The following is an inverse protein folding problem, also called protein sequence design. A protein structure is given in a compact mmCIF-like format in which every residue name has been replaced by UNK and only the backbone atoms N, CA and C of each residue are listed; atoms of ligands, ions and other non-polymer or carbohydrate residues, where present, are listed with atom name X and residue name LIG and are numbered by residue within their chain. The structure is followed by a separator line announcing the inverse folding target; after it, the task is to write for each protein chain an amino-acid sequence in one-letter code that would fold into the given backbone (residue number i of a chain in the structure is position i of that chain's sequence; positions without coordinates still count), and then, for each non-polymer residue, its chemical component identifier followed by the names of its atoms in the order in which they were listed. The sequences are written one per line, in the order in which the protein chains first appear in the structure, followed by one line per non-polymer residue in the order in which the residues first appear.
data_IF_886023353915
#
_entry.id   IF_886023353915
#
_cell.length_a   1.000
_cell.length_b   1.000
_cell.length_c   1.000
_cell.angle_alpha   90.00
_cell.angle_beta   90.00
_cell.angle_gamma   90.00
#
_symmetry.space_group_name_H-M   'P 1'
#
loop_
_entity.id
_entity.type
_entity.pdbx_description
1 polymer ?
#
# COMPACT_ATOMS: atom_id res chain seq x y z
N UNK A 1 -2.54 29.43 15.69
CA UNK A 1 -3.48 27.88 14.96
C UNK A 1 -2.78 27.70 14.09
N UNK A 2 -2.12 26.57 14.11
CA UNK A 2 -1.38 25.80 13.37
C UNK A 2 -2.21 24.33 12.71
N UNK A 3 -2.70 24.96 11.59
CA UNK A 3 -3.49 24.02 10.17
C UNK A 3 -2.86 22.85 10.78
N UNK A 4 -2.96 21.23 11.38
CA UNK A 4 -2.64 20.30 11.17
C UNK A 4 -3.00 20.42 9.72
N UNK A 5 -1.90 20.36 8.63
CA UNK A 5 -2.16 19.68 7.35
C UNK A 5 -1.84 18.14 7.20
N UNK A 6 -2.82 17.66 7.71
CA UNK A 6 -3.28 16.08 7.35
C UNK A 6 -3.49 16.09 6.35
N UNK A 7 -3.30 14.89 5.48
CA UNK A 7 -4.13 14.14 4.31
C UNK A 7 -5.64 14.01 4.29
N UNK A 8 -6.50 13.78 3.00
CA UNK A 8 -7.92 13.68 2.97
C UNK A 8 -7.95 12.19 2.60
N UNK A 9 -8.30 11.15 3.22
CA UNK A 9 -8.11 9.78 2.98
C UNK A 9 -9.24 9.34 1.67
N UNK A 10 -10.07 10.11 1.96
CA UNK A 10 -11.23 9.62 0.75
C UNK A 10 -10.85 10.15 -0.39
N UNK A 11 -10.46 11.79 -0.25
CA UNK A 11 -10.15 12.49 -1.77
C UNK A 11 -9.02 11.67 -2.06
N UNK A 12 -7.88 11.38 -1.32
CA UNK A 12 -6.72 10.97 -2.20
C UNK A 12 -7.49 9.55 -3.02
N UNK A 13 -8.52 8.60 -2.62
CA UNK A 13 -9.09 7.24 -3.61
C UNK A 13 -9.85 8.13 -3.99
N UNK A 14 -10.85 8.83 -4.24
CA UNK A 14 -11.65 9.51 -5.27
C UNK A 14 -11.13 9.97 -6.45
N UNK A 15 -10.03 10.92 -5.72
CA UNK A 15 -9.83 11.81 -7.28
C UNK A 15 -9.43 10.84 -8.05
N UNK A 16 -8.51 9.89 -8.10
CA UNK A 16 -7.77 8.37 -8.75
C UNK A 16 -8.67 7.94 -9.85
N UNK A 17 -10.07 7.47 -8.61
CA UNK A 17 -11.17 6.25 -9.29
C UNK A 17 -11.48 7.43 -10.25
N UNK A 18 -11.75 8.55 -10.22
CA UNK A 18 -12.97 9.16 -10.77
C UNK A 18 -11.82 9.74 -12.22
N UNK A 19 -10.41 9.77 -12.08
CA UNK A 19 -9.87 10.47 -12.85
C UNK A 19 -9.63 8.91 -14.42
N UNK A 20 -9.78 8.13 -13.52
CA UNK A 20 -9.30 6.87 -13.84
C UNK A 20 -11.04 6.78 -14.68
N UNK A 21 -11.86 6.74 -14.42
CA UNK A 21 -13.27 6.28 -15.18
C UNK A 21 -13.58 7.33 -16.13
N UNK A 22 -13.21 8.70 -15.98
CA UNK A 22 -13.42 9.96 -16.73
C UNK A 22 -12.45 9.66 -18.11
N UNK A 23 -11.20 8.97 -18.15
CA UNK A 23 -10.73 9.17 -18.96
C UNK A 23 -10.81 7.17 -19.25
N UNK A 24 -12.08 6.39 -18.93
CA UNK A 24 -11.88 5.14 -19.29
C UNK A 24 -10.81 3.98 -19.59
N UNK A 25 -10.15 4.43 -18.40
CA UNK A 25 -8.57 3.75 -18.20
C UNK A 25 -9.43 2.38 -17.07
N UNK A 26 -8.57 1.28 -17.74
CA UNK A 26 -9.20 -0.13 -17.47
C UNK A 26 -8.21 -0.86 -16.49
N UNK A 27 -8.78 -0.84 -14.92
CA UNK A 27 -7.97 -2.14 -13.84
C UNK A 27 -8.38 -2.81 -13.35
N UNK A 28 -7.58 -3.62 -12.57
CA UNK A 28 -8.46 -4.60 -12.24
C UNK A 28 -8.39 -4.02 -10.22
N UNK A 29 -7.31 -3.88 -9.47
CA UNK A 29 -7.12 -3.45 -8.37
C UNK A 29 -6.12 -2.59 -7.56
N UNK A 30 -6.53 -1.56 -6.90
CA UNK A 30 -5.86 -0.50 -6.46
C UNK A 30 -4.95 -1.22 -4.97
N UNK A 31 -3.56 -0.69 -5.67
CA UNK A 31 -2.68 -1.41 -4.14
C UNK A 31 -2.23 0.05 -3.09
N UNK A 32 -2.88 0.08 -1.70
CA UNK A 32 -2.84 1.13 -1.25
C UNK A 32 -1.73 1.21 -0.66
N UNK A 33 -0.59 2.41 -1.14
CA UNK A 33 0.95 2.51 -0.62
C UNK A 33 1.00 2.88 0.48
N UNK A 34 1.60 1.88 1.21
CA UNK A 34 1.74 2.41 2.61
C UNK A 34 3.36 2.42 3.13
N UNK A 35 3.97 3.49 2.99
CA UNK A 35 5.00 3.38 3.30
C UNK A 35 5.61 4.76 3.72
N UNK A 36 7.30 5.10 4.22
CA UNK A 36 7.43 6.40 4.15
C UNK A 36 7.37 7.19 5.37
N UNK A 37 7.64 6.17 6.28
CA UNK A 37 7.05 6.71 7.94
C UNK A 37 7.46 8.49 8.03
N UNK A 38 8.77 9.14 7.72
CA UNK A 38 9.16 10.12 7.90
C UNK A 38 9.35 10.88 6.94
N UNK A 39 9.19 10.92 5.71
CA UNK A 39 9.46 11.63 4.35
C UNK A 39 8.16 11.84 4.05
N UNK A 40 7.22 11.09 4.42
CA UNK A 40 5.91 11.21 3.69
C UNK A 40 4.38 11.36 4.72
N UNK A 41 4.86 12.35 5.79
CA UNK A 41 3.89 12.42 6.47
C UNK A 41 2.64 11.45 7.53
N UNK A 42 3.49 10.50 7.59
CA UNK A 42 2.96 9.66 8.75
C UNK A 42 2.69 10.01 10.21
N UNK A 43 2.16 10.02 10.92
CA UNK A 43 2.69 10.16 12.42
C UNK A 43 3.10 9.33 13.05
N UNK A 44 4.49 9.69 13.48
CA UNK A 44 5.65 8.91 13.87
C UNK A 44 4.89 8.70 15.39
N UNK A 45 4.05 9.42 16.21
CA UNK A 45 3.84 8.81 17.80
C UNK A 45 2.33 8.51 17.63
N UNK A 46 1.39 8.67 17.00
CA UNK A 46 0.37 8.06 16.93
C UNK A 46 0.41 7.31 15.93
N UNK A 47 0.06 5.97 15.92
CA UNK A 47 -0.50 4.78 15.32
C UNK A 47 -1.92 4.51 14.94
N UNK A 48 -2.90 5.16 15.90
CA UNK A 48 -3.96 4.84 15.52
C UNK A 48 -4.69 5.78 14.73
N UNK A 49 -4.28 7.02 14.75
CA UNK A 49 -4.50 8.26 13.41
C UNK A 49 -4.36 7.53 11.90
N UNK A 50 -3.00 7.06 12.22
CA UNK A 50 -2.84 6.34 10.64
C UNK A 50 -3.71 4.84 10.39
N UNK A 51 -4.11 4.52 11.44
CA UNK A 51 -5.29 3.38 11.45
C UNK A 51 -6.31 3.88 10.43
N UNK A 52 -6.88 4.47 11.72
CA UNK A 52 -8.20 5.19 11.04
C UNK A 52 -7.99 6.39 9.68
N UNK A 53 -6.63 7.12 9.20
CA UNK A 53 -6.17 7.40 7.84
C UNK A 53 -6.81 5.96 6.88
N UNK A 54 -6.31 4.98 7.58
CA UNK A 54 -6.12 3.90 6.33
C UNK A 54 -7.69 3.22 5.96
N UNK A 55 -8.04 3.15 7.56
CA UNK A 55 -9.60 2.55 7.33
C UNK A 55 -10.86 3.48 6.41
N UNK A 56 -10.66 5.09 6.25
CA UNK A 56 -11.46 5.65 5.68
C UNK A 56 -10.77 5.25 4.09
N UNK A 57 -9.24 5.18 3.76
CA UNK A 57 -9.43 4.72 2.44
C UNK A 57 -9.98 3.35 1.99
N UNK A 58 -9.89 2.48 2.78
CA UNK A 58 -10.22 1.03 2.51
C UNK A 58 -11.42 0.91 2.48
N UNK A 59 -12.42 1.90 3.32
CA UNK A 59 -13.68 1.98 3.74
C UNK A 59 -14.40 3.46 2.44
N UNK A 60 -13.63 3.79 1.92
CA UNK A 60 -14.20 4.89 0.40
C UNK A 60 -13.77 3.31 -1.00
N UNK A 61 -13.12 2.78 -0.75
CA UNK A 61 -12.91 1.95 -1.87
C UNK A 61 -13.69 0.80 -1.78
N UNK A 62 -14.25 0.26 -0.88
CA UNK A 62 -15.48 -0.48 -0.73
C UNK A 62 -16.63 -0.12 -0.90
N UNK A 63 -16.83 1.66 -0.43
CA UNK A 63 -17.97 2.12 -1.04
C UNK A 63 -18.03 2.20 -2.52
N UNK A 64 -17.07 2.22 -3.06
CA UNK A 64 -17.05 2.18 -4.91
C UNK A 64 -16.65 0.98 -5.27
N UNK A 65 -16.93 -0.06 -4.67
CA UNK A 65 -16.87 -1.65 -5.50
C UNK A 65 -15.56 -1.83 -6.16
N UNK A 66 -14.37 -1.20 -5.35
CA UNK A 66 -13.19 -1.18 -6.13
C UNK A 66 -12.45 -2.04 -5.11
N UNK A 67 -12.02 -2.99 -6.00
CA UNK A 67 -10.82 -4.19 -5.28
C UNK A 67 -9.51 -3.26 -4.71
N UNK A 68 -9.02 -3.79 -3.43
CA UNK A 68 -8.29 -3.36 -2.97
C UNK A 68 -7.13 -3.96 -2.09
N UNK A 69 -5.84 -3.94 -2.26
CA UNK A 69 -4.77 -4.80 -1.52
C UNK A 69 -3.43 -3.63 -1.14
N UNK A 70 -2.89 -4.07 -0.18
CA UNK A 70 -1.74 -3.57 0.14
C UNK A 70 -0.37 -3.59 -0.18
N UNK A 71 0.30 -2.61 -0.21
CA UNK A 71 1.75 -2.25 -1.26
C UNK A 71 2.53 -1.68 -0.09
N UNK A 72 3.27 -2.61 0.89
CA UNK A 72 4.44 -2.19 1.90
C UNK A 72 5.05 -3.26 2.10
N UNK A 73 6.00 -2.79 3.24
CA UNK A 73 7.16 -4.14 3.79
C UNK A 73 6.78 -3.98 5.09
N UNK A 74 7.94 -5.28 5.95
CA UNK A 74 7.39 -5.14 7.49
C UNK A 74 7.80 -4.10 8.33
N UNK A 75 9.06 -3.54 7.82
CA UNK A 75 9.43 -2.53 8.65
C UNK A 75 8.52 -1.32 8.39
N UNK A 76 8.01 -0.69 7.08
CA UNK A 76 7.01 0.17 7.28
C UNK A 76 5.39 0.07 7.87
N UNK A 77 4.84 -1.14 7.58
CA UNK A 77 3.64 -1.31 8.37
C UNK A 77 3.85 -1.27 9.68
N UNK A 78 4.76 -2.01 10.17
CA UNK A 78 5.49 -2.23 11.63
C UNK A 78 5.11 -0.49 12.31
N UNK A 79 5.75 0.37 11.84
CA UNK A 79 6.53 1.97 11.85
C UNK A 79 4.71 2.55 11.89
N UNK A 80 4.17 2.11 10.81
CA UNK A 80 2.78 2.87 10.22
C UNK A 80 1.72 2.70 11.20
N UNK A 81 1.51 1.29 11.39
CA UNK A 81 0.11 0.72 11.86
C UNK A 81 0.70 0.10 13.50
N UNK A 82 1.51 0.05 14.06
CA UNK A 82 2.06 -0.34 15.36
C UNK A 82 1.77 -2.53 14.50
N UNK A 83 1.92 -2.54 13.91
CA UNK A 83 1.85 -4.21 13.20
C UNK A 83 0.51 -4.78 13.30
N UNK A 84 -0.31 -3.82 13.25
CA UNK A 84 -1.81 -4.05 13.32
C UNK A 84 -2.09 -5.16 12.74
N UNK A 85 -3.16 -6.01 12.89
CA UNK A 85 -3.02 -7.44 12.42
C UNK A 85 -4.89 -7.43 11.50
N UNK A 86 -5.09 -6.30 11.85
CA UNK A 86 -6.54 -5.55 10.80
C UNK A 86 -6.97 -6.33 9.86
N UNK A 87 -6.27 -6.47 8.73
CA UNK A 87 -6.08 -6.42 7.58
C UNK A 87 -5.70 -7.47 6.74
N UNK A 88 -5.39 -8.52 7.91
CA UNK A 88 -4.30 -10.04 7.16
C UNK A 88 -5.21 -10.94 6.41
N UNK A 89 -6.47 -10.65 6.32
CA UNK A 89 -7.15 -11.20 4.83
C UNK A 89 -7.47 -10.10 3.58
N UNK A 90 -6.49 -8.98 3.47
CA UNK A 90 -6.35 -8.55 2.64
C UNK A 90 -5.12 -8.65 1.67
N UNK A 91 -5.27 -8.66 0.38
CA UNK A 91 -3.66 -8.78 -0.60
C UNK A 91 -3.18 -7.80 -0.21
N UNK A 92 -1.46 -8.54 -0.09
CA UNK A 92 0.28 -7.87 0.00
C UNK A 92 0.58 -8.23 -0.88
N UNK A 93 1.07 -7.03 -1.54
CA UNK A 93 2.50 -7.16 -2.35
C UNK A 93 3.06 -6.29 -1.56
N UNK A 94 3.66 -7.24 -1.21
CA UNK A 94 5.16 -6.70 -0.36
C UNK A 94 6.60 -6.43 -1.27
N UNK A 95 7.15 -5.63 -0.81
CA UNK A 95 8.48 -5.06 -1.44
C UNK A 95 9.71 -5.82 -0.86
N UNK A 96 10.72 -6.28 -1.16
CA UNK A 96 11.84 -6.55 -0.83
C UNK A 96 12.94 -6.56 -1.91
N UNK A 97 13.94 -5.51 -2.34
CA UNK A 97 14.76 -5.50 -3.66
C UNK A 97 15.73 -6.62 -2.93
N UNK A 98 15.62 -7.97 -3.32
CA UNK A 98 16.52 -8.79 -2.96
C UNK A 98 17.42 -9.01 -4.33
N UNK A 99 16.49 -8.77 -5.12
CA UNK A 99 16.89 -9.42 -6.82
C UNK A 99 16.54 -11.11 -6.62
N UNK A 100 15.34 -12.02 -5.87
CA UNK A 100 15.04 -12.92 -5.91
C UNK A 100 13.91 -13.19 -6.15
N UNK A 101 13.47 -13.71 -7.32
CA UNK A 101 12.42 -13.95 -7.14
C UNK A 101 11.50 -15.35 -6.92
N UNK A 102 11.58 -15.06 -5.20
CA UNK A 102 10.99 -16.26 -4.56
C UNK A 102 10.31 -15.96 -3.02
N UNK A 103 9.88 -16.39 -2.70
CA UNK A 103 9.12 -15.86 -1.15
C UNK A 103 9.88 -16.32 0.16
N UNK A 104 11.58 -16.89 0.02
CA UNK A 104 12.13 -17.14 1.27
C UNK A 104 12.32 -16.41 2.31
N UNK A 105 12.72 -15.16 1.73
CA UNK A 105 12.78 -13.68 2.46
C UNK A 105 11.60 -13.24 3.52
N UNK A 106 10.39 -14.17 3.12
CA UNK A 106 9.09 -13.20 3.25
C UNK A 106 9.12 -13.78 5.21
N UNK A 107 9.26 -12.63 5.93
CA UNK A 107 8.85 -12.58 7.48
C UNK A 107 7.48 -12.29 7.68
N UNK A 108 6.87 -13.43 8.67
CA UNK A 108 5.43 -12.76 9.06
C UNK A 108 5.36 -10.82 9.29
N UNK A 109 4.31 -10.73 9.33
CA UNK A 109 3.91 -9.19 9.81
C UNK A 109 2.57 -9.22 9.65
N UNK A 110 1.96 -7.95 10.62
CA UNK A 110 0.44 -7.69 9.89
C UNK A 110 -0.59 -8.65 10.26
N UNK A 111 -0.88 -9.74 10.52
CA UNK A 111 -0.99 -10.90 10.68
C UNK A 111 -1.50 -11.64 9.15
N UNK A 112 -0.70 -11.57 8.26
CA UNK A 112 -0.18 -12.21 6.96
C UNK A 112 0.50 -13.45 7.06
N UNK A 113 0.04 -14.34 6.44
CA UNK A 113 0.97 -15.72 6.59
C UNK A 113 1.48 -15.74 5.67
N UNK A 114 0.71 -15.29 4.01
CA UNK A 114 1.29 -15.50 3.10
C UNK A 114 1.43 -13.75 2.38
N UNK A 115 1.88 -13.29 1.38
CA UNK A 115 2.03 -12.55 0.55
C UNK A 115 1.53 -13.31 -0.53
N UNK A 116 0.21 -11.95 -0.90
CA UNK A 116 -0.10 -12.58 -2.60
C UNK A 116 0.62 -12.05 -3.59
N UNK A 117 1.83 -11.14 -3.40
CA UNK A 117 2.60 -11.17 -4.65
C UNK A 117 3.97 -9.96 -3.55
N UNK A 118 5.58 -10.41 -4.32
CA UNK A 118 6.63 -9.65 -3.84
C UNK A 118 7.21 -9.02 -4.77
N UNK A 119 7.41 -7.55 -4.95
CA UNK A 119 8.53 -6.88 -5.91
C UNK A 119 9.41 -6.57 -5.52
N UNK A 120 10.55 -7.84 -6.45
CA UNK A 120 11.59 -8.52 -5.57
C UNK A 120 12.77 -7.47 -6.54
N UNK A 121 12.73 -5.96 -7.49
CA UNK A 121 13.30 -5.36 -8.03
C UNK A 121 12.82 -4.19 -8.70
N UNK A 122 12.90 -2.89 -7.97
CA UNK A 122 12.53 -1.92 -8.90
C UNK A 122 13.20 -1.26 -9.17
N UNK A 123 12.75 -0.20 -9.94
CA UNK A 123 13.45 1.04 -10.78
C UNK A 123 14.27 -0.13 -11.66
N UNK A 124 14.17 -0.97 -12.49
CA UNK A 124 15.10 -1.63 -13.02
C UNK A 124 14.84 -0.81 -15.37
N UNK A 125 15.71 -0.49 -15.95
CA UNK A 125 15.42 0.15 -16.69
C UNK A 125 15.45 -0.77 -17.94
N UNK A 126 14.23 -0.96 -18.43
CA UNK A 126 14.39 -1.66 -20.00
C UNK A 126 13.15 -0.59 -21.14
N UNK A 127 14.30 -0.67 -22.26
CA UNK A 127 13.91 -0.05 -23.53
C UNK A 127 13.73 1.82 -23.03
N UNK A 128 14.53 2.29 -21.92
CA UNK A 128 14.09 3.66 -21.37
C UNK A 128 13.09 3.42 -20.23
N UNK A 129 12.35 2.56 -20.35
CA UNK A 129 11.43 2.98 -19.30
C UNK A 129 11.77 2.15 -17.40
N UNK A 130 11.41 2.51 -16.47
CA UNK A 130 11.88 2.07 -15.26
C UNK A 130 10.52 1.12 -14.98
N UNK A 131 11.06 -0.27 -14.95
CA UNK A 131 10.18 -1.36 -14.66
C UNK A 131 10.11 -2.17 -13.32
N UNK A 132 9.42 -2.61 -12.57
CA UNK A 132 9.11 -3.03 -11.19
C UNK A 132 9.10 -4.59 -11.86
N UNK A 133 10.16 -5.36 -11.15
CA UNK A 133 9.74 -6.93 -11.17
C UNK A 133 9.03 -7.47 -10.05
N UNK A 134 7.62 -8.31 -10.40
CA UNK A 134 6.72 -8.20 -9.29
C UNK A 134 6.66 -9.96 -9.31
N UNK A 135 6.83 -10.86 -8.19
CA UNK A 135 6.40 -12.00 -8.20
C UNK A 135 4.89 -12.31 -7.66
N UNK A 136 4.68 -13.23 -8.26
CA UNK A 136 2.87 -13.75 -7.83
C UNK A 136 3.08 -15.01 -7.22
N UNK A 137 2.35 -15.01 -6.05
CA UNK A 137 1.99 -16.40 -5.74
C UNK A 137 1.42 -17.30 -6.16
#
# INVERSE_FOLDING_TARGET
MTLDKCGNARKAVTTVLDHLNENNAKFGRVWLSIYGLIHFGWNKYNKTKNIEFIDEMVTTLKERNQTFGFYTNKYNWHEITGNTRKYNDTPLLYYRSDGKNNFNDYNHFGGWEKPTMKEYNAYTKICGIEVSNVLKN
#
